data_IF_558226151066
#
_entry.id   IF_558226151066
#
_cell.length_a   1.000
_cell.length_b   1.000
_cell.length_c   1.000
_cell.angle_alpha   90.00
_cell.angle_beta   90.00
_cell.angle_gamma   90.00
#
_symmetry.space_group_name_H-M   'P 1'
#
loop_
_entity.id
_entity.type
_entity.pdbx_description
1 polymer ?
#
# COMPACT_ATOMS: atom_id res chain seq x y z
N UNK A 1 -27.08 -31.39 28.69
CA UNK A 1 -26.90 -29.69 28.12
C UNK A 1 -25.68 -29.26 28.43
N UNK A 2 -24.70 -29.09 29.23
CA UNK A 2 -23.52 -29.02 29.23
C UNK A 2 -22.11 -28.72 28.29
N UNK A 3 -22.15 -30.11 27.80
CA UNK A 3 -21.81 -30.35 26.25
C UNK A 3 -21.61 -30.03 24.89
N UNK A 4 -23.40 -29.51 24.77
CA UNK A 4 -23.85 -28.88 24.21
C UNK A 4 -23.71 -27.94 23.84
N UNK A 5 -23.55 -26.44 25.27
CA UNK A 5 -22.69 -25.44 24.97
C UNK A 5 -21.74 -25.18 24.59
N UNK A 6 -20.73 -26.02 25.12
CA UNK A 6 -19.34 -26.02 24.80
C UNK A 6 -19.17 -26.43 23.15
N UNK A 7 -19.96 -26.77 22.71
CA UNK A 7 -19.89 -27.44 21.17
C UNK A 7 -20.67 -25.88 20.24
N UNK A 8 -21.55 -25.39 20.96
CA UNK A 8 -22.35 -23.97 20.03
C UNK A 8 -21.11 -23.39 20.20
N UNK A 9 -20.82 -23.06 21.95
CA UNK A 9 -19.39 -22.05 21.74
C UNK A 9 -18.25 -22.13 21.09
N UNK A 10 -17.75 -23.35 20.70
CA UNK A 10 -16.38 -23.91 19.53
C UNK A 10 -17.13 -23.52 17.61
N UNK A 11 -18.19 -23.36 17.52
CA UNK A 11 -18.64 -23.04 16.43
C UNK A 11 -18.96 -21.46 15.95
N UNK A 12 -19.01 -20.72 17.02
CA UNK A 12 -18.72 -19.51 16.77
C UNK A 12 -17.54 -18.71 17.31
N UNK A 13 -16.35 -19.52 17.37
CA UNK A 13 -14.95 -19.17 17.39
C UNK A 13 -14.22 -19.61 15.65
N UNK A 14 -15.27 -19.32 14.87
CA UNK A 14 -14.44 -20.01 13.52
C UNK A 14 -14.80 -19.09 12.10
N UNK A 15 -15.48 -17.47 13.06
CA UNK A 15 -15.83 -16.55 11.82
C UNK A 15 -14.81 -15.35 12.19
N UNK A 16 -13.68 -16.17 12.16
CA UNK A 16 -12.17 -14.78 12.82
C UNK A 16 -11.63 -14.15 11.57
N UNK A 17 -11.65 -14.24 10.87
CA UNK A 17 -11.23 -13.43 9.51
C UNK A 17 -12.43 -13.19 8.37
N UNK A 18 -12.66 -11.80 8.17
CA UNK A 18 -13.45 -11.54 7.47
C UNK A 18 -12.65 -10.82 6.20
N UNK A 19 -11.41 -11.21 6.10
CA UNK A 19 -10.77 -10.26 4.91
C UNK A 19 -10.38 -11.86 4.12
N UNK A 20 -10.99 -12.30 3.60
CA UNK A 20 -10.27 -13.68 2.56
C UNK A 20 -9.78 -12.92 0.79
N UNK A 21 -8.98 -13.01 0.48
CA UNK A 21 -8.39 -12.66 -0.69
C UNK A 21 -9.00 -13.06 -1.65
N UNK A 22 -9.17 -12.40 -2.66
CA UNK A 22 -9.78 -12.94 -3.72
C UNK A 22 -8.73 -13.93 -4.31
N UNK A 23 -9.09 -14.94 -5.09
CA UNK A 23 -9.00 -16.12 -5.16
C UNK A 23 -8.05 -15.90 -6.99
N UNK A 24 -7.06 -16.55 -7.69
CA UNK A 24 -6.95 -16.55 -8.32
C UNK A 24 -7.81 -16.38 -9.58
N UNK A 25 -7.65 -15.72 -10.07
CA UNK A 25 -8.38 -15.55 -12.08
C UNK A 25 -8.16 -16.87 -12.46
N UNK A 26 -9.15 -17.77 -12.52
CA UNK A 26 -9.22 -19.21 -13.68
C UNK A 26 -9.71 -18.87 -14.93
N UNK A 27 -11.10 -18.21 -15.37
CA UNK A 27 -11.80 -18.18 -16.16
C UNK A 27 -11.38 -16.68 -16.60
N UNK A 28 -11.55 -16.35 -18.50
CA UNK A 28 -11.78 -15.37 -19.08
C UNK A 28 -12.94 -14.70 -18.16
N UNK A 29 -12.95 -12.92 -18.26
CA UNK A 29 -14.36 -12.59 -17.15
C UNK A 29 -14.65 -10.66 -18.18
N UNK A 30 -15.32 -11.40 -19.00
CA UNK A 30 -15.48 -10.08 -19.75
C UNK A 30 -17.05 -9.42 -18.98
N UNK A 31 -16.87 -7.93 -19.15
CA UNK A 31 -17.45 -7.38 -18.66
C UNK A 31 -17.67 -6.44 -19.80
N UNK A 32 -19.40 -6.39 -20.15
CA UNK A 32 -20.38 -5.74 -21.44
C UNK A 32 -21.33 -4.99 -21.12
N UNK A 33 -21.08 -4.27 -22.07
CA UNK A 33 -22.14 -2.78 -22.07
C UNK A 33 -22.27 -2.02 -21.07
N UNK A 34 -20.78 -1.54 -20.53
CA UNK A 34 -20.43 -0.26 -19.97
C UNK A 34 -19.82 0.95 -20.78
N UNK A 35 -19.36 1.72 -19.79
CA UNK A 35 -18.77 2.77 -19.84
C UNK A 35 -17.31 2.83 -19.50
N UNK A 36 -16.20 2.21 -20.33
CA UNK A 36 -14.87 2.07 -19.67
C UNK A 36 -14.18 3.18 -19.95
N UNK A 37 -14.16 4.08 -18.63
CA UNK A 37 -12.73 5.22 -19.05
C UNK A 37 -11.69 4.77 -18.60
N UNK A 38 -10.74 5.00 -19.60
CA UNK A 38 -9.48 4.94 -19.84
C UNK A 38 -8.73 6.18 -19.74
N UNK A 39 -7.52 6.02 -18.69
CA UNK A 39 -7.18 7.20 -18.21
C UNK A 39 -6.35 7.69 -19.47
N UNK A 40 -6.01 7.46 -20.92
CA UNK A 40 -5.03 7.65 -22.27
C UNK A 40 -5.76 8.04 -22.87
N UNK A 41 -7.07 7.45 -23.29
CA UNK A 41 -7.73 7.43 -24.50
C UNK A 41 -9.22 7.64 -24.01
N UNK A 42 -9.75 8.31 -23.08
CA UNK A 42 -11.29 8.85 -22.55
C UNK A 42 -12.26 7.95 -22.32
N UNK A 43 -13.00 7.79 -22.59
CA UNK A 43 -14.33 7.18 -22.13
C UNK A 43 -14.89 6.18 -23.33
N UNK A 44 -14.92 4.99 -23.46
CA UNK A 44 -14.97 4.05 -24.85
C UNK A 44 -16.49 3.11 -24.01
N UNK A 45 -17.38 3.46 -25.00
CA UNK A 45 -18.90 2.39 -24.57
C UNK A 45 -18.52 1.44 -25.19
N UNK A 46 -18.71 0.36 -24.19
CA UNK A 46 -18.13 -1.41 -25.20
C UNK A 46 -18.23 -2.18 -23.73
N UNK A 47 -17.33 -2.66 -24.11
CA UNK A 47 -16.72 -4.31 -23.13
C UNK A 47 -15.03 -3.93 -23.04
N UNK A 48 -15.04 -4.97 -21.84
CA UNK A 48 -13.57 -5.01 -21.46
C UNK A 48 -13.60 -6.44 -20.65
N UNK A 49 -12.28 -7.33 -21.53
CA UNK A 49 -12.31 -8.24 -21.32
C UNK A 49 -10.71 -8.69 -20.03
N UNK A 50 -11.15 -9.25 -19.14
CA UNK A 50 -9.83 -10.07 -18.48
C UNK A 50 -9.31 -11.28 -18.46
N UNK A 51 -7.81 -11.80 -18.87
CA UNK A 51 -7.57 -13.01 -18.73
C UNK A 51 -6.19 -13.32 -17.82
N UNK A 52 -6.35 -13.70 -17.14
CA UNK A 52 -5.10 -13.81 -16.18
C UNK A 52 -4.80 -13.16 -15.62
N UNK A 53 -5.64 -12.19 -14.84
CA UNK A 53 -5.19 -11.16 -14.24
C UNK A 53 -5.02 -9.78 -15.30
N UNK A 54 -5.01 -9.51 -16.22
CA UNK A 54 -4.54 -8.50 -17.26
C UNK A 54 -5.67 -8.47 -17.92
N UNK A 55 -5.81 -6.89 -18.33
CA UNK A 55 -6.59 -6.57 -19.46
C UNK A 55 -6.06 -7.01 -20.58
N UNK A 56 -6.43 -7.60 -21.59
CA UNK A 56 -6.22 -8.49 -22.61
C UNK A 56 -7.00 -7.44 -24.25
N UNK A 57 -8.48 -7.32 -24.12
CA UNK A 57 -9.16 -6.48 -24.99
C UNK A 57 -9.75 -5.32 -24.25
N UNK A 58 -10.14 -3.98 -24.90
CA UNK A 58 -11.13 -2.88 -24.76
C UNK A 58 -11.78 -3.02 -26.35
N UNK A 59 -12.74 -2.73 -27.02
CA UNK A 59 -13.85 -2.82 -27.63
C UNK A 59 -15.50 -2.51 -27.55
N UNK A 60 -15.67 -1.93 -28.67
CA UNK A 60 -17.19 -1.88 -28.20
C UNK A 60 -18.18 -3.12 -28.49
N UNK A 61 -17.55 -4.18 -29.12
CA UNK A 61 -17.70 -5.44 -28.94
C UNK A 61 -17.07 -6.71 -28.98
N UNK A 62 -16.45 -7.43 -27.89
CA UNK A 62 -16.31 -8.50 -27.86
C UNK A 62 -17.02 -10.04 -27.94
N UNK A 63 -15.93 -10.92 -29.01
CA UNK A 63 -17.06 -12.42 -28.89
C UNK A 63 -16.02 -12.83 -27.48
N UNK A 64 -17.16 -13.01 -26.82
CA UNK A 64 -17.11 -13.90 -25.42
C UNK A 64 -15.80 -15.26 -25.76
N UNK A 65 -14.86 -15.32 -25.04
CA UNK A 65 -13.69 -17.12 -25.39
C UNK A 65 -14.60 -17.94 -24.81
N UNK A 66 -13.41 -19.22 -25.18
CA UNK A 66 -14.41 -20.46 -24.56
C UNK A 66 -14.96 -20.30 -23.19
N UNK A 67 -15.26 -20.47 -22.38
CA UNK A 67 -15.59 -20.73 -20.33
C UNK A 67 -15.04 -19.55 -19.92
N UNK A 68 -15.78 -18.32 -20.62
CA UNK A 68 -15.93 -16.93 -19.98
C UNK A 68 -17.14 -16.48 -19.38
N UNK A 69 -16.59 -16.10 -18.22
CA UNK A 69 -17.73 -15.87 -17.09
C UNK A 69 -18.33 -14.19 -17.65
N UNK A 70 -19.41 -14.09 -18.35
CA UNK A 70 -20.01 -12.51 -18.46
C UNK A 70 -20.22 -11.86 -17.93
N UNK A 71 -20.29 -10.66 -17.56
CA UNK A 71 -21.10 -9.81 -16.22
C UNK A 71 -21.49 -8.81 -17.40
N UNK A 72 -22.76 -8.41 -17.53
CA UNK A 72 -23.60 -7.43 -17.99
C UNK A 72 -23.51 -6.33 -17.24
N UNK A 73 -22.98 -5.16 -17.58
CA UNK A 73 -22.90 -3.87 -16.71
C UNK A 73 -24.07 -2.96 -16.79
N UNK A 74 -24.66 -3.07 -18.00
CA UNK A 74 -26.10 -2.39 -17.63
C UNK A 74 -25.64 -1.20 -18.00
N UNK A 75 -25.12 -0.59 -18.65
CA UNK A 75 -25.03 1.07 -18.70
C UNK A 75 -23.89 1.27 -17.59
N UNK A 76 -23.27 0.57 -16.82
CA UNK A 76 -22.94 1.23 -15.79
C UNK A 76 -21.01 1.63 -15.68
N UNK A 77 -20.21 2.49 -14.95
CA UNK A 77 -19.21 3.04 -15.23
C UNK A 77 -18.08 2.15 -15.11
N UNK A 78 -16.89 1.82 -15.59
CA UNK A 78 -15.85 1.25 -15.34
C UNK A 78 -14.63 2.06 -15.19
N UNK A 79 -13.86 2.10 -13.51
CA UNK A 79 -12.99 3.08 -13.69
C UNK A 79 -11.23 2.03 -13.28
N UNK A 80 -10.07 2.25 -13.42
CA UNK A 80 -9.56 2.11 -13.23
C UNK A 80 -9.05 2.26 -11.26
N UNK A 81 -8.84 0.87 -10.79
CA UNK A 81 -8.71 1.10 -9.32
C UNK A 81 -7.83 2.66 -8.70
N UNK A 82 -8.15 3.15 -8.05
CA UNK A 82 -7.03 4.04 -7.38
C UNK A 82 -6.03 3.72 -6.74
N UNK A 83 -4.81 4.48 -6.56
CA UNK A 83 -3.60 4.16 -6.11
C UNK A 83 -3.23 5.54 -5.02
N UNK A 84 -3.62 5.09 -3.91
CA UNK A 84 -3.10 6.06 -2.85
C UNK A 84 -1.40 6.15 -2.68
N UNK A 85 -0.96 7.42 -3.08
CA UNK A 85 0.75 7.37 -3.47
C UNK A 85 1.64 7.58 -2.60
N UNK A 86 0.97 8.09 -1.25
CA UNK A 86 1.21 8.24 0.34
C UNK A 86 0.43 7.55 0.98
N UNK A 87 0.88 6.72 2.07
CA UNK A 87 -0.09 6.31 2.79
C UNK A 87 0.31 5.23 4.20
N UNK A 88 -0.05 5.65 5.42
CA UNK A 88 0.47 4.99 6.45
C UNK A 88 -0.38 3.40 6.62
N UNK A 89 -1.42 3.09 5.89
CA UNK A 89 -2.27 2.08 6.05
C UNK A 89 -1.82 0.91 6.42
N UNK A 90 -2.05 0.02 6.91
CA UNK A 90 -1.71 -1.48 7.56
C UNK A 90 -0.26 -0.97 8.07
N UNK A 91 0.01 0.17 8.88
CA UNK A 91 1.13 0.11 10.09
C UNK A 91 0.64 1.13 11.28
N UNK A 92 -0.45 1.69 10.66
CA UNK A 92 -1.34 2.06 11.97
C UNK A 92 -2.59 1.58 12.27
N UNK A 93 -2.76 1.31 12.66
CA UNK A 93 -4.60 0.44 13.59
C UNK A 93 -4.97 1.41 13.90
N UNK A 94 -4.60 1.72 15.52
CA UNK A 94 -4.75 2.47 16.42
C UNK A 94 -4.03 3.68 16.98
N UNK A 95 -4.05 5.05 16.38
CA UNK A 95 -3.11 6.16 16.26
C UNK A 95 -2.66 6.95 18.06
N UNK A 96 -4.07 6.19 18.54
CA UNK A 96 -3.59 6.38 20.34
C UNK A 96 -2.84 5.14 20.85
N UNK A 97 -2.48 4.18 20.38
CA UNK A 97 -2.09 2.80 20.88
C UNK A 97 -0.55 2.81 20.32
N UNK A 98 0.18 2.94 20.72
CA UNK A 98 2.05 2.45 20.56
C UNK A 98 2.23 1.31 19.78
N UNK A 99 1.63 0.38 20.39
CA UNK A 99 1.69 -1.09 20.10
C UNK A 99 1.45 -1.18 18.92
N UNK A 100 0.22 -0.68 18.37
CA UNK A 100 -0.39 -0.92 17.29
C UNK A 100 0.11 0.25 15.95
N UNK A 101 1.38 0.87 16.35
CA UNK A 101 1.74 1.74 15.42
C UNK A 101 3.37 1.46 15.00
N UNK A 102 3.37 1.04 13.73
CA UNK A 102 4.58 0.38 13.14
C UNK A 102 5.22 1.08 11.98
N UNK A 103 4.52 2.70 11.81
CA UNK A 103 5.26 3.50 10.36
C UNK A 103 6.62 4.27 10.91
N UNK A 104 6.66 4.57 12.26
CA UNK A 104 8.18 4.75 12.70
C UNK A 104 9.10 4.26 13.29
N UNK A 105 10.31 4.21 13.35
CA UNK A 105 11.55 3.29 13.73
C UNK A 105 12.03 4.37 14.69
N UNK A 106 13.28 3.90 15.48
CA UNK A 106 13.49 4.54 16.07
C UNK A 106 15.11 4.73 15.12
N UNK A 107 15.28 6.69 16.21
CA UNK A 107 16.58 7.04 15.14
C UNK A 107 16.28 7.66 14.17
N UNK A 108 17.03 8.42 14.11
CA UNK A 108 17.08 9.42 12.39
C UNK A 108 17.65 8.90 11.35
N UNK A 109 18.10 7.65 11.04
CA UNK A 109 18.79 7.51 10.00
C UNK A 109 18.47 5.87 9.77
N UNK A 110 17.77 5.18 8.99
CA UNK A 110 16.93 4.21 9.16
C UNK A 110 16.94 4.23 7.24
N UNK A 111 18.03 3.95 6.90
CA UNK A 111 17.65 3.56 5.06
C UNK A 111 17.57 2.13 4.92
N UNK A 112 18.03 1.26 6.18
CA UNK A 112 17.15 -0.05 5.78
C UNK A 112 15.78 -0.79 6.19
N UNK A 113 14.72 -0.18 6.92
CA UNK A 113 13.72 -0.23 6.78
C UNK A 113 12.79 -0.39 5.85
N UNK A 114 12.13 -1.40 5.93
CA UNK A 114 11.19 -1.58 4.87
C UNK A 114 10.16 -1.64 5.20
N UNK A 115 8.79 -0.68 4.83
CA UNK A 115 7.51 -0.56 4.74
C UNK A 115 6.78 -2.48 5.04
N UNK A 116 6.77 -2.79 4.31
CA UNK A 116 6.33 -4.26 3.75
C UNK A 116 6.15 -5.57 4.71
N UNK A 117 7.57 -5.42 5.29
CA UNK A 117 7.83 -6.12 6.18
C UNK A 117 6.68 -5.76 7.64
N UNK A 118 6.57 -4.99 8.11
CA UNK A 118 5.59 -4.09 9.16
C UNK A 118 4.10 -4.18 8.60
N UNK A 119 3.55 -4.39 7.12
CA UNK A 119 2.73 -4.20 6.54
C UNK A 119 1.24 -4.73 7.32
N UNK A 120 0.44 -4.76 7.82
CA UNK A 120 -0.63 -5.48 8.36
C UNK A 120 -1.68 -5.99 6.91
N UNK A 121 -1.45 -6.90 6.54
CA UNK A 121 -2.92 -7.36 5.76
C UNK A 121 -4.46 -7.43 6.16
N UNK A 122 -4.21 -7.43 7.75
CA UNK A 122 -5.24 -7.66 8.16
C UNK A 122 -6.23 -6.70 8.78
N UNK A 123 -5.67 -5.41 8.51
CA UNK A 123 -6.00 -4.16 9.01
C UNK A 123 -7.46 -3.75 8.61
N UNK A 124 -8.52 -3.43 9.63
CA UNK A 124 -9.56 -3.24 9.48
C UNK A 124 -10.09 -1.96 8.91
N UNK A 125 -8.71 -1.04 8.35
CA UNK A 125 -9.06 0.18 7.74
C UNK A 125 -8.80 -0.11 6.37
N UNK A 126 -8.40 -1.73 5.59
CA UNK A 126 -7.90 -2.23 4.32
C UNK A 126 -9.54 -2.53 3.60
N UNK A 127 -10.95 -3.01 3.99
CA UNK A 127 -11.97 -3.32 3.47
C UNK A 127 -12.38 -2.24 3.32
N UNK A 128 -12.69 -1.03 3.96
CA UNK A 128 -13.52 -0.18 3.27
C UNK A 128 -12.55 0.87 2.61
N UNK A 129 -11.79 0.74 2.54
CA UNK A 129 -10.41 1.58 1.37
C UNK A 129 -11.03 0.88 0.21
N UNK A 130 -10.73 -0.42 0.23
CA UNK A 130 -11.05 -1.12 -1.24
C UNK A 130 -12.31 -0.70 -1.57
N UNK A 131 -13.67 -0.65 -0.92
CA UNK A 131 -15.28 -0.31 -0.74
C UNK A 131 -15.22 0.95 -1.64
N UNK A 132 -14.29 1.65 -1.62
CA UNK A 132 -14.07 3.35 -2.21
C UNK A 132 -12.91 3.05 -3.30
N UNK A 133 -13.27 2.22 -3.71
CA UNK A 133 -11.90 2.42 -4.79
C UNK A 133 -10.65 2.22 -4.55
N UNK A 134 -9.65 2.29 -3.55
CA UNK A 134 -8.35 2.15 -3.50
C UNK A 134 -8.14 0.86 -3.42
N UNK A 135 -7.65 0.37 -4.42
CA UNK A 135 -6.88 -1.22 -4.80
C UNK A 135 -5.59 -1.45 -4.29
N UNK A 136 -4.64 -0.42 -4.25
CA UNK A 136 -3.29 0.03 -4.30
C UNK A 136 -2.74 0.79 -3.56
N UNK A 137 -1.51 0.75 -2.40
CA UNK A 137 -1.13 2.05 -1.96
C UNK A 137 0.30 2.16 -1.54
N UNK A 138 1.13 2.82 -1.72
CA UNK A 138 2.01 3.14 -1.45
C UNK A 138 2.68 3.67 0.00
N UNK A 139 3.13 2.47 0.63
CA UNK A 139 3.36 2.83 2.25
C UNK A 139 4.48 3.09 2.61
N UNK A 140 4.37 4.30 3.22
CA UNK A 140 5.44 4.95 3.49
C UNK A 140 5.75 4.81 4.78
N UNK A 141 7.39 4.94 5.19
CA UNK A 141 7.41 5.57 6.72
C UNK A 141 8.07 6.77 7.12
N UNK A 142 7.70 7.04 8.73
CA UNK A 142 7.42 8.15 8.73
C UNK A 142 8.24 8.53 10.12
N UNK A 143 9.89 8.85 10.12
CA UNK A 143 10.47 8.85 11.29
C UNK A 143 11.74 9.16 10.34
N UNK A 144 12.48 10.59 11.98
CA UNK A 144 13.58 10.64 11.50
C UNK A 144 13.99 11.55 10.61
N UNK A 145 15.26 11.93 10.04
CA UNK A 145 15.52 12.53 8.67
C UNK A 145 15.57 11.59 7.59
N UNK A 146 16.00 10.34 7.97
CA UNK A 146 15.87 9.11 6.52
C UNK A 146 15.01 7.92 7.60
N UNK A 147 13.47 8.14 7.32
CA UNK A 147 12.67 7.22 7.65
C UNK A 147 12.27 5.46 6.96
N UNK A 148 13.13 5.25 6.00
CA UNK A 148 13.64 4.21 5.43
C UNK A 148 12.69 4.45 3.89
N UNK A 149 12.57 2.96 3.36
CA UNK A 149 12.19 2.55 2.17
C UNK A 149 10.73 2.29 2.12
N UNK A 150 10.15 2.51 0.88
CA UNK A 150 8.37 2.62 1.06
C UNK A 150 8.33 1.62 0.21
N UNK A 151 7.19 0.66 0.07
CA UNK A 151 6.43 -0.54 -1.01
C UNK A 151 5.05 0.17 -1.08
N UNK A 152 5.12 -0.29 -2.24
CA UNK A 152 3.60 -0.80 -3.10
C UNK A 152 2.84 -2.23 -3.09
N UNK A 153 2.10 -1.62 -1.82
CA UNK A 153 0.84 -2.55 -1.91
C UNK A 153 -0.56 -2.95 -2.18
N UNK A 154 -0.76 -3.87 -3.00
CA UNK A 154 -2.15 -4.57 -2.91
C UNK A 154 -2.83 -4.56 -1.67
N UNK A 155 -3.95 -4.02 -1.46
CA UNK A 155 -4.92 -3.68 -0.65
C UNK A 155 -5.53 -5.52 -0.75
N UNK A 156 -5.10 -6.36 -0.80
CA UNK A 156 -5.69 -7.62 -0.98
C UNK A 156 -4.42 -8.73 -1.10
N UNK A 157 -4.15 -9.40 -0.23
CA UNK A 157 -3.17 -10.63 -0.06
C UNK A 157 -3.23 -11.07 1.70
N UNK A 158 -2.89 -12.84 1.76
CA UNK A 158 -2.93 -13.05 2.67
C UNK A 158 -1.85 -12.70 3.59
N UNK A 159 -0.73 -12.58 3.11
CA UNK A 159 0.63 -12.02 3.88
C UNK A 159 0.76 -10.85 3.23
N UNK A 160 1.82 -10.24 4.06
CA UNK A 160 2.37 -9.04 3.58
C UNK A 160 3.51 -9.25 2.43
N UNK A 161 4.09 -10.40 2.22
CA UNK A 161 4.59 -10.95 0.63
C UNK A 161 3.25 -10.82 -0.69
N UNK A 162 2.88 -11.94 -0.27
CA UNK A 162 1.59 -11.66 -1.13
C UNK A 162 0.90 -10.23 -1.42
N UNK A 163 1.02 -9.53 -0.79
CA UNK A 163 0.33 -8.15 -0.72
C UNK A 163 1.39 -7.53 -1.41
N UNK A 164 2.57 -7.44 -1.72
CA UNK A 164 3.76 -6.92 -1.83
C UNK A 164 3.73 -6.75 -3.61
N UNK A 165 3.37 -5.46 -4.29
CA UNK A 165 3.66 -5.66 -5.22
C UNK A 165 5.21 -5.09 -5.76
N UNK A 166 5.77 -4.18 -5.23
CA UNK A 166 7.05 -3.91 -5.39
C UNK A 166 7.88 -3.36 -3.96
N UNK A 167 8.99 -3.66 -3.89
CA UNK A 167 9.38 -3.35 -2.92
C UNK A 167 10.88 -3.53 -2.92
N UNK A 168 12.48 -2.02 -2.84
CA UNK A 168 11.52 -0.73 -2.20
C UNK A 168 11.23 0.09 -3.34
N UNK A 169 10.00 0.95 -3.30
CA UNK A 169 9.62 1.82 -4.22
C UNK A 169 10.13 3.21 -4.43
N UNK A 170 10.60 3.26 -2.76
CA UNK A 170 11.73 5.14 -2.32
C UNK A 170 12.15 4.44 -1.83
N UNK A 171 13.32 5.40 -1.02
CA UNK A 171 13.81 6.41 -0.18
C UNK A 171 12.96 7.65 0.33
N UNK A 172 12.62 7.14 1.75
CA UNK A 172 12.15 8.43 2.53
C UNK A 172 12.71 9.53 3.21
N UNK A 173 12.80 10.38 3.13
CA UNK A 173 13.76 11.87 3.62
C UNK A 173 12.80 12.88 4.11
N UNK A 174 12.37 13.04 5.64
CA UNK A 174 11.88 13.89 6.34
C UNK A 174 12.89 15.19 5.92
N UNK A 175 12.32 16.28 5.18
CA UNK A 175 13.15 17.61 5.37
C UNK A 175 13.32 18.00 6.14
N UNK A 176 14.39 18.78 6.90
CA UNK A 176 14.51 19.08 8.38
C UNK A 176 13.71 20.54 7.86
N UNK A 177 12.98 21.46 9.02
CA UNK A 177 12.55 22.50 8.72
C UNK A 177 13.97 23.85 8.77
N UNK A 178 14.52 23.76 8.33
CA UNK A 178 15.47 24.97 8.06
C UNK A 178 15.32 26.51 8.21
N UNK A 179 14.16 26.90 9.23
CA UNK A 179 13.91 28.38 9.26
C UNK A 179 14.84 28.28 10.75
N UNK A 180 15.64 29.31 10.71
CA UNK A 180 16.40 30.03 11.43
C UNK A 180 16.11 30.44 13.00
N UNK A 181 14.95 30.49 12.90
CA UNK A 181 14.82 31.08 14.47
C UNK A 181 13.70 29.65 14.95
N UNK A 182 14.68 29.14 15.72
CA UNK A 182 13.73 27.64 16.82
C UNK A 182 12.83 28.67 18.11
N UNK A 183 11.42 28.46 17.86
CA UNK A 183 10.70 29.20 18.28
C UNK A 183 10.46 28.75 20.44
N UNK A 184 11.30 27.45 20.04
CA UNK A 184 11.49 27.09 21.25
C UNK A 184 12.46 25.88 21.75
N UNK A 185 12.77 25.36 23.15
CA UNK A 185 13.78 24.44 23.04
C UNK A 185 14.02 23.20 22.31
N UNK A 186 12.59 22.69 22.21
CA UNK A 186 12.63 21.65 21.50
C UNK A 186 12.61 21.52 19.54
N UNK A 187 12.51 22.82 19.26
CA UNK A 187 12.68 23.21 17.91
C UNK A 187 14.41 23.38 17.57
N UNK A 188 15.28 24.08 18.99
CA UNK A 188 16.60 24.57 18.66
C UNK A 188 17.52 23.13 18.63
N UNK A 189 16.71 22.12 19.75
CA UNK A 189 17.55 20.75 19.57
C UNK A 189 17.24 20.14 18.08
N UNK A 190 16.08 20.03 17.58
CA UNK A 190 15.65 19.65 16.32
C UNK A 190 16.67 20.24 15.11
N UNK A 191 16.98 21.79 15.40
CA UNK A 191 17.86 22.06 14.45
C UNK A 191 19.26 21.60 14.39
N UNK A 192 19.72 21.44 15.84
CA UNK A 192 21.14 21.43 16.19
C UNK A 192 21.63 20.16 15.49
N UNK A 193 20.51 18.82 15.69
CA UNK A 193 20.54 17.47 15.22
C UNK A 193 20.49 17.22 13.72
N UNK A 194 19.60 17.95 13.30
CA UNK A 194 19.61 18.02 11.73
C UNK A 194 20.99 18.68 10.93
N UNK A 195 21.34 19.60 11.51
CA UNK A 195 22.90 20.06 11.55
C UNK A 195 23.73 19.27 11.33
N UNK A 196 23.78 18.77 12.77
CA UNK A 196 25.12 17.23 13.12
C UNK A 196 25.39 15.86 11.91
N UNK A 197 23.49 15.94 11.13
CA UNK A 197 23.23 14.90 10.09
C UNK A 197 23.88 15.24 8.96
N UNK A 198 23.75 16.81 8.53
CA UNK A 198 24.29 17.17 7.81
C UNK A 198 25.24 17.34 7.23
N UNK A 199 26.02 17.67 8.11
CA UNK A 199 27.46 17.43 8.70
C UNK A 199 28.70 16.19 8.48
N UNK A 200 27.68 14.98 8.88
CA UNK A 200 27.87 13.87 8.67
C UNK A 200 27.67 13.22 7.61
N UNK A 201 26.33 13.38 7.11
CA UNK A 201 26.64 13.26 5.38
C UNK A 201 27.65 13.39 4.25
N UNK A 202 27.74 15.23 4.73
CA UNK A 202 29.24 15.56 3.88
C UNK A 202 30.21 14.87 4.44
N UNK A 203 30.81 14.27 5.57
CA UNK A 203 32.08 13.80 5.63
C UNK A 203 32.14 12.26 5.19
N UNK A 204 30.38 11.65 4.95
CA UNK A 204 30.78 10.30 4.27
C UNK A 204 30.75 10.58 3.45
N UNK A 205 30.39 11.69 2.27
CA UNK A 205 30.95 11.50 0.66
C UNK A 205 32.39 12.25 0.63
N UNK A 206 32.73 12.69 1.62
CA UNK A 206 34.10 12.86 1.19
C UNK A 206 35.22 11.70 1.12
N UNK A 207 34.87 10.87 2.60
CA UNK A 207 35.43 9.44 2.80
C UNK A 207 35.37 8.69 1.95
N UNK A 208 34.01 8.91 1.07
CA UNK A 208 34.22 7.85 -0.62
C UNK A 208 34.64 8.31 -1.50
N UNK A 209 35.14 9.54 -1.76
CA UNK A 209 35.81 10.10 -3.00
C UNK A 209 37.33 9.59 -2.40
N UNK A 210 37.48 10.12 -1.20
CA UNK A 210 38.92 9.45 -1.02
C UNK A 210 39.25 8.35 -1.18
N UNK A 211 38.55 7.08 -1.00
CA UNK A 211 38.32 5.66 -0.92
C UNK A 211 38.54 4.87 -2.77
N UNK A 212 38.08 6.04 -3.63
CA UNK A 212 37.85 5.63 -4.77
C UNK A 212 39.18 6.38 -5.35
N UNK A 213 40.09 7.25 -4.76
CA UNK A 213 41.18 8.33 -5.26
C UNK A 213 42.69 6.92 -5.02
N UNK A 214 42.36 6.26 -3.92
CA UNK A 214 43.86 5.56 -3.52
C UNK A 214 43.68 3.88 -4.32
#
# INVERSE_FOLDING_TARGET
>A
MKKLLISFLLTVSISANEQIPAPPQKNPILLKNGYIHTVSKGTIEGSILFEKGKITRIAKYITPPKDCEIIDLNGKHVYPGMIAAVSGLGLIEINAVAVTNDHSERGDFNPNVRTNVAFNPDSEIIPPTRSNGILIANIIPNSGLVSGQSSVMMLDGWTWENATLSSPSGLHIIWPNMNSIAKNDYEKNRLKTAKEHLNNLENIQVDEIELLRN
#
